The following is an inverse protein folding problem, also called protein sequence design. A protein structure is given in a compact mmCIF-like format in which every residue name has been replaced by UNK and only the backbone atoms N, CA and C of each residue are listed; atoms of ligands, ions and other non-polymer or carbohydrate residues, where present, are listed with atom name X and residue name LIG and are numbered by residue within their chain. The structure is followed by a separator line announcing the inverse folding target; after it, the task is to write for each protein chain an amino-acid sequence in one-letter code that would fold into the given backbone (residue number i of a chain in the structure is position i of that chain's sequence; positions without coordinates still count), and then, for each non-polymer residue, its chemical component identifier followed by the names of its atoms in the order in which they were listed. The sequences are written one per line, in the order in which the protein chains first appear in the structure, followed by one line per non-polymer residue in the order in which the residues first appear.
data_IF_884769694519
#
_entry.id   IF_884769694519
#
_cell.length_a   1.000
_cell.length_b   1.000
_cell.length_c   1.000
_cell.angle_alpha   90.00
_cell.angle_beta   90.00
_cell.angle_gamma   90.00
#
_symmetry.space_group_name_H-M   'P 1'
#
loop_
_entity.id
_entity.type
_entity.pdbx_description
1 polymer ?
#
# COMPACT_ATOMS: atom_id res chain seq x y z
N UNK A 1 -12.45 -8.15 -4.09
CA UNK A 1 -11.35 -7.30 -3.30
C UNK A 1 -11.04 -7.28 -1.88
N UNK A 2 -9.80 -7.01 -1.23
CA UNK A 2 -10.30 -6.78 -0.19
C UNK A 2 -9.87 -5.50 0.38
N UNK A 3 -10.83 -4.70 1.43
CA UNK A 3 -10.09 -3.17 1.49
C UNK A 3 -8.88 -2.77 1.71
N UNK A 4 -8.04 -2.09 1.37
CA UNK A 4 -6.72 -1.23 1.07
C UNK A 4 -6.31 -1.02 2.99
N UNK A 5 -5.79 -2.00 3.72
CA UNK A 5 -5.10 -0.89 4.47
C UNK A 5 -4.51 0.44 4.65
N UNK A 6 -3.93 0.65 5.61
CA UNK A 6 -3.12 1.99 5.70
C UNK A 6 -2.03 1.99 4.74
N UNK A 7 -0.90 0.63 5.07
CA UNK A 7 0.41 0.55 4.67
C UNK A 7 0.08 0.54 3.00
N UNK A 8 -0.82 -0.47 2.59
CA UNK A 8 -0.99 -0.42 1.11
C UNK A 8 -1.55 0.67 0.46
N UNK A 9 -2.02 1.45 1.34
CA UNK A 9 -2.45 2.78 0.29
C UNK A 9 -1.42 3.83 0.41
N UNK A 10 -0.50 4.10 1.77
CA UNK A 10 0.70 4.56 1.70
C UNK A 10 1.84 4.08 0.66
N UNK A 11 2.27 2.74 0.84
CA UNK A 11 3.20 1.78 -0.10
C UNK A 11 2.69 2.55 -1.54
N UNK A 12 1.44 2.40 -1.77
CA UNK A 12 0.88 2.88 -3.26
C UNK A 12 0.93 4.33 -3.74
N UNK A 13 1.28 4.86 -2.99
CA UNK A 13 1.63 6.19 -3.06
C UNK A 13 2.73 6.95 -3.58
N UNK A 14 3.46 6.10 -1.96
CA UNK A 14 5.12 5.92 -2.63
C UNK A 14 5.80 5.69 -3.43
N UNK A 15 5.27 4.38 -3.96
CA UNK A 15 5.98 3.50 -5.05
C UNK A 15 5.40 4.38 -6.51
N UNK A 16 4.69 5.46 -6.48
CA UNK A 16 4.03 5.75 -7.98
C UNK A 16 5.22 7.08 -7.74
N UNK A 17 5.66 7.86 -6.33
CA UNK A 17 6.27 9.05 -6.06
C UNK A 17 7.71 8.76 -6.46
N UNK A 18 8.48 7.09 -6.11
CA UNK A 18 9.77 6.69 -6.11
C UNK A 18 9.94 6.10 -7.57
N UNK A 19 8.94 6.22 -8.77
CA UNK A 19 8.90 5.37 -9.59
C UNK A 19 9.04 6.93 -10.74
N UNK A 20 8.39 7.87 -10.93
CA UNK A 20 8.47 9.24 -11.22
C UNK A 20 10.03 9.71 -11.07
N UNK A 21 10.18 9.36 -9.73
CA UNK A 21 11.87 10.11 -9.19
C UNK A 21 12.72 9.36 -10.20
N UNK A 22 12.62 7.93 -10.56
CA UNK A 22 14.10 7.55 -10.95
C UNK A 22 13.72 7.52 -12.74
N UNK A 23 12.47 7.75 -12.84
CA UNK A 23 12.17 8.52 -14.55
C UNK A 23 12.64 9.14 -15.21
N UNK A 24 13.27 10.34 -13.78
CA UNK A 24 13.81 11.67 -14.37
C UNK A 24 15.34 11.15 -14.49
N UNK A 25 15.93 10.29 -14.00
CA UNK A 25 17.23 10.32 -13.79
C UNK A 25 17.64 9.01 -14.41
N UNK A 26 17.57 8.88 -15.95
CA UNK A 26 17.67 7.40 -16.29
C UNK A 26 19.16 6.82 -16.81
N UNK A 27 19.73 7.72 -15.79
CA UNK A 27 21.26 6.86 -15.58
C UNK A 27 21.23 6.17 -14.16
N UNK A 28 20.34 5.97 -13.88
CA UNK A 28 20.09 5.28 -12.48
C UNK A 28 19.52 4.07 -12.68
N UNK A 29 20.04 2.82 -12.63
CA UNK A 29 18.86 1.41 -12.44
C UNK A 29 17.61 1.22 -11.58
N UNK A 30 16.67 1.34 -11.65
CA UNK A 30 15.13 1.29 -11.44
C UNK A 30 15.37 0.10 -10.26
N UNK A 31 14.91 0.31 -8.83
CA UNK A 31 15.07 -0.79 -8.30
C UNK A 31 13.58 -1.72 -9.00
N UNK A 32 14.25 -2.86 -8.25
CA UNK A 32 12.31 -3.80 -8.65
C UNK A 32 11.77 -3.45 -6.99
N UNK A 33 10.57 -4.07 -7.21
CA UNK A 33 9.41 -4.41 -6.37
C UNK A 33 9.81 -4.18 -5.20
N UNK A 34 10.73 -5.89 -5.50
CA UNK A 34 10.82 -6.18 -3.60
C UNK A 34 11.86 -4.94 -2.86
N UNK A 35 12.71 -4.39 -3.68
CA UNK A 35 13.47 -3.00 -3.00
C UNK A 35 12.54 -2.41 -2.93
N UNK A 36 11.99 -1.68 -3.60
CA UNK A 36 10.97 -0.71 -3.35
C UNK A 36 10.37 -0.43 -2.29
N UNK A 37 9.61 -2.13 -1.76
CA UNK A 37 8.71 -2.03 -0.88
C UNK A 37 9.33 -2.31 0.62
N UNK A 38 10.88 -2.74 0.65
CA UNK A 38 11.96 -2.49 1.62
C UNK A 38 11.93 -1.26 1.96
N UNK A 39 12.81 -0.15 1.27
CA UNK A 39 12.63 0.99 1.43
C UNK A 39 11.64 1.62 1.98
N UNK A 40 10.21 1.43 1.43
CA UNK A 40 8.84 2.16 1.64
C UNK A 40 8.31 1.55 2.80
N UNK A 41 8.73 0.66 3.10
CA UNK A 41 8.79 -0.42 4.65
C UNK A 41 9.42 0.44 5.89
N UNK A 42 10.86 0.90 5.71
CA UNK A 42 11.53 1.56 6.06
C UNK A 42 11.00 3.47 6.45
N UNK A 43 10.26 3.82 5.46
CA UNK A 43 9.89 5.12 5.56
C UNK A 43 8.80 5.44 6.43
N UNK A 44 8.23 4.01 6.65
CA UNK A 44 6.17 3.72 6.84
C UNK A 44 7.25 4.23 8.84
N UNK A 45 8.20 2.89 8.61
CA UNK A 45 8.50 3.02 10.30
C UNK A 45 8.60 4.13 10.96
N UNK A 46 9.30 5.09 9.77
CA UNK A 46 10.22 6.57 10.69
C UNK A 46 8.75 8.07 10.07
N UNK A 47 7.74 7.22 9.35
CA UNK A 47 7.04 8.51 8.83
C UNK A 47 6.37 9.17 10.21
N UNK A 48 6.34 10.53 10.04
CA UNK A 48 5.51 11.01 11.14
C UNK A 48 4.14 10.81 11.50
N UNK A 49 3.26 10.60 12.76
CA UNK A 49 2.08 10.07 13.41
C UNK A 49 1.16 10.50 12.61
N UNK A 50 1.12 12.20 12.11
CA UNK A 50 0.08 12.75 10.85
C UNK A 50 -0.09 11.75 10.12
N UNK A 51 0.87 11.71 9.24
CA UNK A 51 0.97 10.84 8.15
C UNK A 51 0.46 9.50 8.11
N UNK A 52 0.78 8.79 9.09
CA UNK A 52 0.07 7.21 9.63
C UNK A 52 -1.48 7.24 10.22
N UNK A 53 -1.93 8.37 10.43
CA UNK A 53 -2.85 8.83 10.95
C UNK A 53 -3.80 8.85 9.66
N UNK A 54 -3.58 9.85 8.94
CA UNK A 54 -4.28 10.14 7.75
C UNK A 54 -4.54 8.96 6.16
N UNK A 55 -3.31 8.26 6.67
CA UNK A 55 -3.84 6.73 6.13
C UNK A 55 -4.20 5.57 6.61
N UNK A 56 -4.85 5.93 7.83
CA UNK A 56 -5.71 4.81 8.69
C UNK A 56 -7.05 5.49 8.24
N UNK A 57 -7.23 7.03 8.53
CA UNK A 57 -8.81 7.60 8.82
C UNK A 57 -8.82 7.31 6.94
N UNK A 58 -8.03 7.25 5.66
CA UNK A 58 -8.27 6.58 4.10
C UNK A 58 -8.74 5.06 4.15
N UNK A 59 -7.93 4.32 5.07
CA UNK A 59 -8.29 2.87 5.32
C UNK A 59 -9.51 2.57 5.86
N UNK A 60 -10.26 3.00 7.03
CA UNK A 60 -11.53 3.12 7.66
C UNK A 60 -12.52 3.52 6.77
N UNK A 61 -11.78 4.66 5.64
CA UNK A 61 -12.95 5.21 4.75
C UNK A 61 -13.18 3.80 4.00
N UNK A 62 -12.35 3.61 3.47
CA UNK A 62 -11.94 2.58 2.72
C UNK A 62 -12.80 1.33 3.04
N UNK A 63 -12.47 0.59 4.01
CA UNK A 63 -13.45 -0.38 4.62
C UNK A 63 -14.82 -0.29 4.47
N UNK A 64 -15.43 1.18 5.33
CA UNK A 64 -16.90 1.43 5.57
C UNK A 64 -17.71 1.39 3.81
N UNK A 65 -16.46 2.14 2.73
CA UNK A 65 -17.09 1.85 1.49
C UNK A 65 -17.19 0.94 0.92
N UNK A 66 -16.41 -0.21 1.57
CA UNK A 66 -16.26 -1.59 1.13
C UNK A 66 -17.27 -2.51 1.64
N UNK A 67 -17.48 -1.81 3.40
CA UNK A 67 -18.54 -2.81 3.81
C UNK A 67 -19.80 -2.25 3.40
N UNK A 68 -20.65 -1.43 2.70
CA UNK A 68 -21.48 -0.38 1.87
C UNK A 68 -21.88 -1.14 0.89
N UNK A 69 -20.75 -1.10 -0.06
CA UNK A 69 -21.04 -1.54 -1.46
C UNK A 69 -21.15 -3.64 -1.33
N UNK A 70 -20.44 -3.87 -0.32
CA UNK A 70 -20.11 -5.68 -0.37
C UNK A 70 -21.09 -6.05 1.13
N UNK A 71 -22.74 -5.75 1.39
CA UNK A 71 -22.97 -6.77 2.47
C UNK A 71 -22.81 -7.95 2.19
N UNK A 72 -22.60 -8.51 3.59
CA UNK A 72 -21.77 -9.57 3.71
C UNK A 72 -20.40 -10.28 3.60
N UNK A 73 -20.18 -9.29 3.24
CA UNK A 73 -18.69 -9.38 2.46
C UNK A 73 -17.88 -9.99 3.52
N UNK A 74 -17.26 -11.63 3.56
CA UNK A 74 -16.36 -11.97 4.62
C UNK A 74 -15.49 -12.71 3.37
N UNK A 75 -14.25 -12.24 4.26
CA UNK A 75 -12.76 -12.47 3.61
C UNK A 75 -12.71 -14.32 3.86
N UNK A 76 -12.36 -14.88 3.05
CA UNK A 76 -12.34 -16.65 2.97
C UNK A 76 -10.98 -16.69 2.09
N UNK A 77 -10.14 -16.71 2.71
CA UNK A 77 -8.57 -16.57 2.54
C UNK A 77 -8.16 -18.15 1.79
N UNK A 78 -8.47 -18.43 0.32
CA UNK A 78 -8.06 -19.76 -0.29
C UNK A 78 -6.66 -20.15 0.27
N UNK A 79 -6.60 -21.32 0.38
CA UNK A 79 -5.51 -21.91 0.54
C UNK A 79 -4.78 -22.55 -0.80
N UNK A 80 -4.08 -21.74 -0.82
CA UNK A 80 -3.74 -22.38 -2.20
C UNK A 80 -2.01 -23.83 -1.94
N UNK A 81 -3.17 -24.51 -2.01
CA UNK A 81 -2.08 -26.18 -2.19
C UNK A 81 -0.63 -25.78 -2.98
N UNK A 82 0.60 -25.69 -2.19
CA UNK A 82 1.64 -26.02 -2.86
C UNK A 82 1.57 -26.51 -3.97
N UNK A 83 1.64 -26.59 -5.13
CA UNK A 83 2.17 -27.65 -6.51
C UNK A 83 3.70 -27.36 -6.61
#
# INVERSE_FOLDING_TARGET
PRPSNAWILYRSAQFKLLILEYEKHPSKTRPTQVEFSKIIGNMWKTVSPEVKEHYNDLALKKKKEHEALHPGYRFKPIKKEEK
#
